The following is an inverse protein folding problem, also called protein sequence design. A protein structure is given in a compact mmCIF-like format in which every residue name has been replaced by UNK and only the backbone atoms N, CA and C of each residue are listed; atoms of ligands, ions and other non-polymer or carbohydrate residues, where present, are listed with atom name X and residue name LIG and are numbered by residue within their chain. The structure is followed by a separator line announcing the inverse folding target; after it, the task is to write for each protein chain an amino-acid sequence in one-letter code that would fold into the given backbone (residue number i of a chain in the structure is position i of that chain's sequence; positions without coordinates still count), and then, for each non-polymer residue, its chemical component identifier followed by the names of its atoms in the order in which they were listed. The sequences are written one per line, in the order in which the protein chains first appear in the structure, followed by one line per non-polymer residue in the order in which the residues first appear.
data_IF_043434983228
#
_entry.id   IF_043434983228
#
_cell.length_a   1.000
_cell.length_b   1.000
_cell.length_c   1.000
_cell.angle_alpha   90.00
_cell.angle_beta   90.00
_cell.angle_gamma   90.00
#
_symmetry.space_group_name_H-M   'P 1'
#
loop_
_entity.id
_entity.type
_entity.pdbx_description
1 polymer ?
#
# COMPACT_ATOMS: atom_id res chain seq x y z
N UNK A 1 54.36 22.50 47.39
CA UNK A 1 53.92 20.91 46.86
C UNK A 1 52.09 21.16 46.50
N UNK A 2 52.40 21.65 44.95
CA UNK A 2 50.56 21.56 45.00
C UNK A 2 50.13 20.12 43.94
N UNK A 3 49.47 19.28 44.65
CA UNK A 3 48.92 18.07 43.80
C UNK A 3 47.39 18.59 43.01
N UNK A 4 47.98 18.53 41.83
CA UNK A 4 46.68 18.65 40.97
C UNK A 4 45.79 17.35 41.08
N UNK A 5 44.74 17.19 41.76
CA UNK A 5 43.73 16.48 40.86
C UNK A 5 42.90 16.35 39.75
N UNK A 6 43.06 15.33 38.62
CA UNK A 6 42.82 15.04 37.63
C UNK A 6 41.42 14.61 38.04
N UNK A 7 40.51 15.14 37.70
CA UNK A 7 38.79 14.66 37.54
C UNK A 7 38.95 14.25 36.15
N UNK A 8 38.53 13.15 36.27
CA UNK A 8 38.33 12.15 34.85
C UNK A 8 36.67 12.09 34.85
N UNK A 9 36.37 12.92 33.86
CA UNK A 9 34.79 12.86 33.54
C UNK A 9 34.46 11.93 32.55
N UNK A 10 33.59 11.21 32.86
CA UNK A 10 33.65 9.78 32.27
C UNK A 10 32.15 10.34 31.61
N UNK A 11 32.43 10.35 30.37
CA UNK A 11 30.57 10.71 29.40
C UNK A 11 30.29 9.10 29.21
N UNK A 12 29.01 9.48 29.93
CA UNK A 12 28.53 8.12 29.57
C UNK A 12 27.31 7.80 28.17
N UNK A 13 27.83 7.44 27.27
CA UNK A 13 27.37 7.43 26.20
C UNK A 13 26.38 6.45 26.25
N UNK A 14 25.22 7.02 26.12
CA UNK A 14 24.01 6.01 26.07
C UNK A 14 23.59 5.77 24.71
N UNK A 15 23.74 4.71 24.30
CA UNK A 15 23.36 3.82 22.37
C UNK A 15 21.94 3.59 22.87
N UNK A 16 21.36 5.00 22.45
CA UNK A 16 19.50 4.59 21.91
C UNK A 16 19.69 3.33 20.60
N UNK A 17 19.31 1.89 21.47
CA UNK A 17 18.84 0.67 20.70
C UNK A 17 17.84 0.90 20.27
N UNK A 18 17.53 1.50 18.90
CA UNK A 18 16.31 1.30 18.01
C UNK A 18 15.90 0.13 18.27
N UNK A 19 15.08 -0.52 18.91
CA UNK A 19 14.24 -1.52 18.58
C UNK A 19 14.17 -1.98 17.13
N UNK A 20 14.40 -2.85 16.34
CA UNK A 20 14.20 -2.98 15.00
C UNK A 20 12.34 -3.50 15.19
N UNK A 21 11.82 -2.37 14.30
CA UNK A 21 10.11 -2.58 13.60
C UNK A 21 9.97 -3.97 13.17
N UNK A 22 8.88 -4.28 13.48
CA UNK A 22 8.64 -6.20 13.50
C UNK A 22 8.47 -5.74 11.98
N UNK A 23 8.69 -6.37 11.21
CA UNK A 23 8.71 -6.42 9.81
C UNK A 23 7.35 -7.41 9.66
N UNK A 24 6.16 -6.71 8.87
CA UNK A 24 4.98 -7.79 8.58
C UNK A 24 4.64 -8.23 7.52
N UNK A 25 3.71 -9.29 7.29
CA UNK A 25 3.27 -10.04 5.99
C UNK A 25 1.74 -9.32 5.52
N UNK A 26 1.71 -8.74 4.66
CA UNK A 26 0.53 -8.31 3.90
C UNK A 26 0.38 -9.11 2.78
N UNK A 27 -1.00 -9.95 3.15
CA UNK A 27 -1.73 -11.18 1.96
C UNK A 27 -2.77 -9.99 1.49
N UNK A 28 -3.00 -9.84 0.03
CA UNK A 28 -3.93 -9.39 -1.28
C UNK A 28 -4.46 -10.15 -1.81
N UNK A 29 -6.21 -10.67 -1.68
CA UNK A 29 -6.28 -11.26 -2.51
C UNK A 29 -7.12 -10.27 -3.49
N UNK A 30 -7.25 -10.21 -4.91
CA UNK A 30 -8.64 -9.45 -5.66
C UNK A 30 -9.17 -10.40 -6.28
N UNK A 31 -10.66 -10.14 -5.90
CA UNK A 31 -11.48 -11.00 -7.26
C UNK A 31 -12.13 -9.62 -8.14
N UNK A 32 -12.57 -10.60 -9.56
CA UNK A 32 -13.58 -10.01 -10.44
C UNK A 32 -12.26 -8.92 -11.13
N UNK A 33 -10.87 -9.59 -11.60
CA UNK A 33 -10.19 -9.60 -11.87
C UNK A 33 -10.36 -9.54 -13.54
N UNK A 34 -10.52 -8.67 -14.46
CA UNK A 34 -10.56 -9.44 -15.74
C UNK A 34 -9.72 -10.17 -16.30
N UNK A 35 -9.69 -10.76 -17.02
CA UNK A 35 -8.27 -12.04 -17.70
C UNK A 35 -8.24 -11.23 -18.64
N UNK A 36 -6.57 -10.81 -18.59
CA UNK A 36 -6.28 -11.00 -20.17
C UNK A 36 -6.65 -9.08 -21.21
N UNK A 37 -6.72 -8.55 -19.91
CA UNK A 37 -6.91 -6.91 -19.94
C UNK A 37 -5.89 -5.95 -19.87
N UNK A 38 -4.71 -6.36 -20.07
CA UNK A 38 -3.69 -5.29 -19.15
C UNK A 38 -2.87 -5.25 -17.83
N UNK A 39 -2.27 -4.39 -17.58
CA UNK A 39 -1.42 -4.48 -16.85
C UNK A 39 -1.95 -4.33 -15.61
N UNK A 40 -1.86 -5.15 -14.09
CA UNK A 40 -2.67 -4.79 -12.78
C UNK A 40 -1.16 -4.30 -11.86
N UNK A 41 -1.76 -3.27 -11.18
CA UNK A 41 -0.57 -2.48 -10.76
C UNK A 41 -1.58 -2.62 -9.20
N UNK A 42 -0.80 -3.04 -7.65
CA UNK A 42 -1.00 -2.95 -6.68
C UNK A 42 0.00 -2.29 -6.01
N UNK A 43 -0.50 -1.42 -5.01
CA UNK A 43 0.53 -0.44 -4.00
C UNK A 43 0.00 -0.21 -2.70
N UNK A 44 0.85 -0.76 -1.43
CA UNK A 44 0.60 -0.30 -0.59
C UNK A 44 1.54 0.94 -0.30
N UNK A 45 0.37 1.51 0.39
CA UNK A 45 0.86 3.52 0.32
C UNK A 45 0.33 3.74 2.22
N UNK A 46 1.55 4.71 2.63
CA UNK A 46 1.62 5.30 3.56
C UNK A 46 0.67 6.63 4.11
N UNK A 47 -0.12 7.45 5.21
CA UNK A 47 -0.74 8.58 4.58
C UNK A 47 -0.30 9.20 4.27
N UNK A 48 0.91 9.83 3.84
CA UNK A 48 1.34 10.94 3.43
C UNK A 48 1.64 10.66 1.62
N UNK A 49 1.63 9.34 1.27
CA UNK A 49 1.61 8.63 0.01
C UNK A 49 0.13 8.52 -0.23
N UNK A 50 -0.93 8.43 0.47
CA UNK A 50 -2.29 7.90 -0.10
C UNK A 50 -2.64 8.83 -1.32
N UNK A 51 -3.19 8.06 -2.23
CA UNK A 51 -3.45 8.76 -4.10
C UNK A 51 -2.30 9.50 -4.41
N UNK A 52 -1.19 8.92 -4.38
CA UNK A 52 0.15 9.32 -4.77
C UNK A 52 1.19 8.57 -5.66
N UNK A 53 1.60 8.85 -6.71
CA UNK A 53 2.51 7.90 -7.13
C UNK A 53 3.09 7.01 -5.97
N UNK A 54 4.00 7.90 -4.96
CA UNK A 54 4.73 6.64 -4.12
C UNK A 54 4.05 5.52 -3.31
N UNK A 55 5.22 4.57 -3.45
CA UNK A 55 4.04 3.67 -2.13
C UNK A 55 5.45 3.02 -1.18
N UNK A 56 4.84 2.21 -0.26
CA UNK A 56 5.99 1.97 0.54
C UNK A 56 5.94 0.23 0.06
N UNK A 57 5.28 -0.41 -0.68
CA UNK A 57 5.39 -1.74 -1.34
C UNK A 57 4.75 -1.80 -2.67
N UNK A 58 5.08 -2.13 -3.99
CA UNK A 58 4.06 -2.46 -5.19
C UNK A 58 4.73 -3.70 -5.85
N UNK A 59 3.79 -4.15 -6.16
CA UNK A 59 3.93 -5.01 -7.75
C UNK A 59 3.23 -5.01 -8.76
N UNK A 60 3.51 -5.21 -10.04
CA UNK A 60 3.47 -5.03 -11.06
C UNK A 60 2.97 -7.01 -11.57
N UNK A 61 1.60 -6.99 -11.70
CA UNK A 61 1.30 -8.43 -12.74
C UNK A 61 1.42 -8.05 -14.06
N UNK A 62 1.65 -8.85 -15.06
CA UNK A 62 2.00 -8.53 -16.62
C UNK A 62 0.71 -9.19 -16.93
N UNK A 63 -0.16 -8.50 -17.58
CA UNK A 63 -1.56 -8.74 -18.04
C UNK A 63 -1.92 -10.27 -17.41
N UNK A 64 -2.85 -10.02 -16.04
CA UNK A 64 -2.79 -11.77 -15.37
C UNK A 64 -4.29 -12.04 -16.28
N UNK A 65 -4.31 -13.71 -16.29
CA UNK A 65 -5.00 -14.12 -16.97
C UNK A 65 -6.04 -15.07 -15.88
N UNK A 66 -6.20 -14.60 -14.89
CA UNK A 66 -7.01 -15.34 -14.15
C UNK A 66 -8.30 -14.12 -13.35
N UNK A 67 -9.17 -14.30 -13.21
CA UNK A 67 -10.28 -13.61 -12.20
C UNK A 67 -9.79 -13.10 -10.97
N UNK A 68 -8.86 -14.26 -10.30
CA UNK A 68 -8.68 -13.91 -9.29
C UNK A 68 -6.68 -14.07 -9.02
N UNK A 69 -6.51 -12.90 -8.24
CA UNK A 69 -5.18 -12.50 -7.75
C UNK A 69 -4.99 -12.68 -6.88
N UNK A 70 -3.91 -13.67 -6.14
CA UNK A 70 -2.98 -13.41 -4.62
C UNK A 70 -1.48 -12.58 -5.10
N UNK A 71 -1.39 -11.83 -4.46
CA UNK A 71 -0.03 -10.86 -3.75
C UNK A 71 0.18 -11.03 -2.50
N UNK A 72 1.79 -11.21 -2.36
CA UNK A 72 1.78 -11.25 -0.43
C UNK A 72 3.29 -9.62 -0.55
N UNK A 73 3.24 -9.25 0.28
CA UNK A 73 4.03 -8.61 0.80
C UNK A 73 4.74 -8.72 1.88
N UNK A 74 6.11 -9.09 1.93
CA UNK A 74 6.85 -9.49 3.06
C UNK A 74 7.76 -7.96 3.55
N UNK A 75 8.30 -8.71 4.28
CA UNK A 75 9.18 -7.12 5.33
C UNK A 75 8.43 -5.29 5.29
N UNK A 76 6.96 -5.78 5.18
CA UNK A 76 6.55 -4.79 5.77
C UNK A 76 6.27 -4.12 6.87
N UNK A 77 6.78 -3.00 7.49
CA UNK A 77 6.92 -2.57 9.32
C UNK A 77 5.66 -2.43 9.41
N UNK A 78 5.24 -2.69 10.69
CA UNK A 78 3.90 -2.82 11.16
C UNK A 78 3.43 -1.19 11.48
N UNK A 79 2.09 -0.76 11.11
CA UNK A 79 1.65 0.39 11.02
C UNK A 79 0.34 0.46 10.17
N UNK A 80 -0.37 1.44 9.81
CA UNK A 80 -0.58 1.36 9.00
C UNK A 80 -1.11 1.99 7.56
N UNK A 81 -1.81 1.23 6.08
CA UNK A 81 -1.68 1.57 5.14
C UNK A 81 -2.87 1.55 4.65
N UNK A 82 -3.12 2.47 3.48
CA UNK A 82 -3.76 2.24 2.60
C UNK A 82 -3.51 1.13 1.55
N UNK A 83 -4.50 0.41 0.83
CA UNK A 83 -4.14 -0.69 -0.69
C UNK A 83 -4.77 0.41 -1.60
N UNK A 84 -3.98 0.35 -2.75
CA UNK A 84 -4.86 0.87 -4.11
C UNK A 84 -4.32 0.29 -5.49
N UNK A 85 -5.55 -0.12 -5.83
CA UNK A 85 -5.28 -1.68 -7.35
C UNK A 85 -5.78 -0.37 -8.19
N UNK A 86 -4.62 -0.42 -9.70
CA UNK A 86 -4.89 -0.20 -10.85
C UNK A 86 -4.92 -1.01 -11.97
N UNK A 87 -6.09 -1.24 -12.58
CA UNK A 87 -5.42 -2.31 -13.93
C UNK A 87 -5.87 -1.47 -14.92
N UNK A 88 -4.87 -1.46 -15.52
CA UNK A 88 -4.73 -0.27 -16.88
C UNK A 88 -5.21 -1.48 -18.11
N UNK A 89 -6.89 -0.89 -18.22
CA UNK A 89 -7.73 -1.60 -19.22
C UNK A 89 -7.76 -0.90 -20.05
N UNK A 90 -7.09 0.28 -20.57
CA UNK A 90 -6.71 0.87 -21.75
C UNK A 90 -5.68 0.91 -22.70
N UNK A 91 -4.68 0.28 -21.56
CA UNK A 91 -3.24 -0.01 -22.21
C UNK A 91 -2.73 1.55 -22.62
N UNK A 92 -3.12 2.85 -22.07
CA UNK A 92 -2.08 3.66 -21.80
C UNK A 92 -1.20 4.27 -20.84
N UNK A 93 -1.19 3.44 -19.79
CA UNK A 93 0.14 3.43 -18.78
C UNK A 93 -0.45 4.57 -17.76
N UNK A 94 -1.41 5.20 -17.79
CA UNK A 94 -2.20 6.32 -17.30
C UNK A 94 -3.16 6.39 -16.43
N UNK A 95 -3.03 6.45 -15.02
CA UNK A 95 -4.41 6.20 -14.45
C UNK A 95 -5.88 7.61 -14.77
N UNK A 96 -6.24 7.57 -14.96
CA UNK A 96 -6.95 8.79 -15.82
C UNK A 96 -8.64 8.37 -14.83
N UNK A 97 -9.00 10.03 -14.68
CA UNK A 97 -10.11 9.93 -13.78
C UNK A 97 -11.20 10.66 -14.90
N UNK A 98 -12.34 10.37 -15.24
CA UNK A 98 -13.77 10.70 -15.97
C UNK A 98 -14.71 11.10 -15.29
N UNK A 99 -15.89 11.31 -15.71
CA UNK A 99 -16.81 12.27 -15.11
C UNK A 99 -17.71 11.46 -14.06
N UNK A 100 -18.09 9.82 -14.32
CA UNK A 100 -18.14 9.17 -13.51
C UNK A 100 -17.45 8.70 -12.41
N UNK A 101 -15.48 8.79 -12.31
CA UNK A 101 -14.81 8.45 -11.50
C UNK A 101 -13.78 7.59 -12.75
N UNK A 102 -12.94 6.29 -12.03
CA UNK A 102 -11.93 5.86 -12.97
C UNK A 102 -12.28 5.39 -14.15
N UNK A 103 -11.58 5.53 -14.90
CA UNK A 103 -11.66 4.79 -16.57
C UNK A 103 -11.22 3.72 -16.79
N UNK A 104 -10.03 3.16 -15.96
CA UNK A 104 -9.64 2.17 -15.61
C UNK A 104 -10.20 0.96 -14.63
N UNK A 105 -9.62 -0.07 -14.63
CA UNK A 105 -10.14 -0.81 -13.41
C UNK A 105 -9.34 -0.42 -12.52
N UNK A 106 -10.18 -0.50 -10.84
CA UNK A 106 -9.19 -0.15 -10.23
C UNK A 106 -10.05 -0.53 -8.57
N UNK A 107 -9.03 -0.73 -7.39
CA UNK A 107 -9.96 -1.03 -6.12
C UNK A 107 -8.98 -0.45 -4.62
N UNK A 108 -9.53 -0.30 -3.79
CA UNK A 108 -8.84 0.41 -2.81
C UNK A 108 -9.91 -0.56 -1.44
N UNK A 109 -9.37 -0.42 -0.37
CA UNK A 109 -9.58 -1.05 0.83
C UNK A 109 -11.16 -0.27 1.41
N UNK A 110 -12.18 -0.99 1.27
CA UNK A 110 -13.52 -0.71 1.16
C UNK A 110 -14.02 -0.20 0.17
N UNK A 111 -13.64 -0.10 -0.82
CA UNK A 111 -14.01 0.15 -2.55
C UNK A 111 -16.34 -0.12 -2.47
N UNK A 112 -16.30 -1.40 -2.26
CA UNK A 112 -17.76 -1.63 -2.50
C UNK A 112 -18.80 -0.22 -1.63
N UNK A 113 -18.33 0.33 -0.71
CA UNK A 113 -19.03 0.71 0.43
C UNK A 113 -18.82 2.41 0.08
N UNK A 114 -17.35 2.66 -0.60
CA UNK A 114 -16.93 4.16 -0.59
C UNK A 114 -18.25 4.75 -1.85
N UNK A 115 -18.37 5.99 -0.90
CA UNK A 115 -19.63 7.11 -1.31
C UNK A 115 -18.87 8.42 -1.36
N UNK A 116 -18.35 8.61 -2.70
CA UNK A 116 -17.26 10.00 -2.57
C UNK A 116 -15.71 9.77 -2.40
N UNK A 117 -15.28 10.93 -2.37
CA UNK A 117 -13.72 10.81 -2.64
C UNK A 117 -13.22 9.95 -1.07
N UNK A 118 -12.46 9.11 -1.38
CA UNK A 118 -11.77 8.23 -0.62
C UNK A 118 -10.48 8.89 0.35
N UNK A 119 -11.00 8.54 1.66
CA UNK A 119 -9.73 8.78 2.92
C UNK A 119 -8.99 7.70 3.45
N UNK A 120 -7.56 8.79 4.11
CA UNK A 120 -7.01 7.23 4.64
C UNK A 120 -7.31 7.13 5.83
N UNK A 121 -8.35 8.08 6.52
CA UNK A 121 -8.46 7.34 7.85
C UNK A 121 -9.96 6.27 7.32
N UNK A 122 -10.71 6.21 6.29
CA UNK A 122 -11.41 4.98 5.87
C UNK A 122 -11.44 3.99 4.76
N UNK A 123 -9.90 4.00 4.11
CA UNK A 123 -9.78 3.55 3.32
C UNK A 123 -8.26 3.15 3.28
N UNK A 124 -8.29 2.64 4.83
CA UNK A 124 -6.85 2.44 5.15
C UNK A 124 -7.15 0.77 6.43
N UNK A 125 -6.35 -0.10 6.54
CA UNK A 125 -5.98 -1.44 7.85
C UNK A 125 -4.88 -1.26 8.23
N UNK A 126 -4.65 -1.40 9.61
CA UNK A 126 -3.75 -1.87 10.67
C UNK A 126 -3.20 -3.05 10.49
N UNK A 127 -1.78 -3.02 10.27
CA UNK A 127 -0.58 -4.03 10.29
C UNK A 127 0.23 -4.20 11.62
N UNK A 128 -0.02 -5.31 11.73
CA UNK A 128 0.61 -5.24 13.03
C UNK A 128 0.92 -6.94 13.28
N UNK A 129 1.67 -7.50 12.73
CA UNK A 129 2.18 -8.90 12.08
C UNK A 129 1.78 -9.33 10.83
N UNK A 130 0.68 -9.29 10.77
CA UNK A 130 0.19 -10.06 9.19
C UNK A 130 -1.08 -9.95 9.26
N UNK A 131 -1.54 -9.30 8.09
CA UNK A 131 -2.85 -8.69 7.68
C UNK A 131 -3.39 -9.85 5.96
N UNK A 132 -4.53 -9.84 6.12
CA UNK A 132 -4.81 -10.63 4.79
C UNK A 132 -6.40 -9.84 4.40
N UNK A 133 -6.03 -9.15 3.05
CA UNK A 133 -7.07 -8.50 2.50
C UNK A 133 -7.74 -9.02 1.47
N UNK A 134 -9.12 -8.81 0.92
CA UNK A 134 -9.59 -9.50 -0.07
C UNK A 134 -10.46 -8.31 -0.34
N UNK A 135 -10.73 -7.92 -1.63
CA UNK A 135 -11.25 -6.52 -2.56
C UNK A 135 -11.63 -7.31 -3.50
N UNK A 136 -12.79 -6.56 -4.19
CA UNK A 136 -12.83 -7.22 -5.72
C UNK A 136 -12.24 -5.71 -6.79
N UNK A 137 -12.24 -5.92 -8.02
CA UNK A 137 -11.54 -4.96 -8.91
C UNK A 137 -12.82 -4.35 -9.20
N UNK A 138 -13.21 -3.22 -9.50
CA UNK A 138 -13.77 -2.03 -10.18
C UNK A 138 -13.87 -1.78 -11.45
N UNK A 139 -15.20 -1.95 -12.49
CA UNK A 139 -14.72 -1.15 -13.82
C UNK A 139 -15.64 -0.18 -14.20
N UNK A 140 -15.43 0.71 -14.98
CA UNK A 140 -16.10 1.36 -15.62
C UNK A 140 -17.63 0.70 -16.19
N UNK A 141 -18.63 1.46 -15.63
CA UNK A 141 -19.98 0.53 -16.66
C UNK A 141 -19.53 1.32 -17.99
N UNK A 142 -19.10 0.27 -18.91
CA UNK A 142 -19.28 0.15 -20.38
C UNK A 142 -20.36 0.88 -20.72
N UNK A 143 -20.56 2.03 -21.51
CA UNK A 143 -21.77 2.71 -21.50
C UNK A 143 -22.71 2.76 -22.34
N UNK A 144 -24.05 2.11 -22.16
CA UNK A 144 -25.01 2.04 -23.16
C UNK A 144 -24.59 2.77 -23.60
#
# INVERSE_FOLDING_TARGET
MIRRSLCAATALVAMATASPALAGTVTITLTDVRPDAGDLYISLQSEDQFMQAAAVAGEKLDNPQTDTVTVTFEDVPDGRYAMTVWHDTIDDGTFTMGPHGPTDGWSMIGADDLRGMPTFAKNSFTLSGSASITESVHYPETGQ
#
